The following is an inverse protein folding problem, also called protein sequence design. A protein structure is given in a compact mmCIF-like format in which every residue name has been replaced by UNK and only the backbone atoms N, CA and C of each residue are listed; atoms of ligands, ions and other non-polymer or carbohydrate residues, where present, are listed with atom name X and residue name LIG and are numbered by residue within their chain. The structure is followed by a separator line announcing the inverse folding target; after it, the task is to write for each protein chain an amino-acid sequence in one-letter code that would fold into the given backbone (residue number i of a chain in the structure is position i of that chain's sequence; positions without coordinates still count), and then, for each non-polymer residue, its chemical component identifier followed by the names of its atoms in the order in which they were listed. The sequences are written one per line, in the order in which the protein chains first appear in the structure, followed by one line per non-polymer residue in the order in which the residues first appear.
data_IF_162052366797
#
_entry.id   IF_162052366797
#
_cell.length_a   1.000
_cell.length_b   1.000
_cell.length_c   1.000
_cell.angle_alpha   90.00
_cell.angle_beta   90.00
_cell.angle_gamma   90.00
#
_symmetry.space_group_name_H-M   'P 1'
#
loop_
_entity.id
_entity.type
_entity.pdbx_description
1 polymer ?
#
# COMPACT_ATOMS: atom_id res chain seq x y z
N UNK A 1 -36.46 -31.31 -42.64
CA UNK A 1 -35.43 -31.04 -41.41
C UNK A 1 -34.38 -31.04 -41.26
N UNK A 2 -33.48 -29.78 -41.75
CA UNK A 2 -32.03 -29.74 -41.57
C UNK A 2 -31.53 -28.42 -41.17
N UNK A 3 -32.63 -27.49 -41.18
CA UNK A 3 -31.97 -25.78 -40.78
C UNK A 3 -32.27 -25.51 -39.64
N UNK A 4 -32.87 -26.41 -39.06
CA UNK A 4 -32.94 -26.16 -37.31
C UNK A 4 -31.44 -26.07 -36.74
N UNK A 5 -30.97 -27.50 -37.12
CA UNK A 5 -29.90 -27.87 -36.74
C UNK A 5 -28.68 -27.00 -36.20
N UNK A 6 -28.20 -26.00 -37.10
CA UNK A 6 -27.15 -25.32 -37.39
C UNK A 6 -27.22 -23.88 -35.97
N UNK A 7 -28.84 -23.62 -36.14
CA UNK A 7 -28.95 -22.61 -34.65
C UNK A 7 -28.64 -23.22 -33.59
N UNK A 8 -28.49 -24.68 -33.14
CA UNK A 8 -28.20 -25.35 -31.82
C UNK A 8 -26.52 -24.82 -31.84
N UNK A 9 -25.87 -24.62 -32.57
CA UNK A 9 -24.33 -25.14 -32.37
C UNK A 9 -23.47 -23.69 -32.38
N UNK A 10 -24.27 -22.66 -32.43
CA UNK A 10 -24.08 -21.31 -32.16
C UNK A 10 -24.16 -20.83 -30.79
N UNK A 11 -25.10 -21.07 -30.29
CA UNK A 11 -25.13 -21.29 -28.81
C UNK A 11 -24.63 -22.12 -27.76
N UNK A 12 -23.80 -22.52 -28.17
CA UNK A 12 -23.31 -23.47 -27.17
C UNK A 12 -21.62 -22.65 -26.75
N UNK A 13 -21.41 -21.42 -27.51
CA UNK A 13 -19.73 -20.73 -27.62
C UNK A 13 -20.16 -19.70 -26.49
N UNK A 14 -21.18 -19.45 -25.27
CA UNK A 14 -21.53 -18.06 -24.57
C UNK A 14 -21.10 -19.32 -23.44
N UNK A 15 -20.56 -19.75 -22.65
CA UNK A 15 -19.77 -20.55 -21.33
C UNK A 15 -18.49 -20.53 -21.38
N UNK A 16 -17.67 -19.64 -22.15
CA UNK A 16 -15.84 -19.70 -21.74
C UNK A 16 -16.56 -19.25 -20.27
N UNK A 17 -16.42 -20.04 -18.79
CA UNK A 17 -15.98 -19.69 -17.53
C UNK A 17 -15.23 -19.15 -17.78
N UNK A 18 -15.13 -17.78 -16.86
CA UNK A 18 -14.03 -16.43 -16.36
C UNK A 18 -14.03 -17.76 -15.08
N UNK A 19 -12.56 -18.47 -15.52
CA UNK A 19 -11.96 -19.01 -14.05
C UNK A 19 -10.86 -17.75 -13.58
N UNK A 20 -11.56 -16.75 -12.95
CA UNK A 20 -10.84 -16.09 -12.28
C UNK A 20 -10.06 -16.50 -11.62
N UNK A 21 -9.00 -16.78 -11.66
CA UNK A 21 -7.27 -16.66 -11.16
C UNK A 21 -7.55 -15.66 -9.93
N UNK A 22 -8.04 -16.19 -8.64
CA UNK A 22 -8.13 -15.72 -7.68
C UNK A 22 -6.79 -15.80 -7.03
N UNK A 23 -5.75 -14.79 -7.30
CA UNK A 23 -5.00 -14.43 -6.87
C UNK A 23 -5.16 -14.74 -5.45
N UNK A 24 -4.41 -15.60 -5.01
CA UNK A 24 -4.38 -15.53 -3.40
C UNK A 24 -3.95 -14.29 -3.14
N UNK A 25 -4.37 -13.18 -2.82
CA UNK A 25 -4.20 -11.94 -1.87
C UNK A 25 -3.24 -12.87 -0.88
N UNK A 26 -2.05 -13.05 -0.74
CA UNK A 26 -1.57 -12.87 0.83
C UNK A 26 -1.67 -11.70 1.55
N UNK A 27 -2.93 -12.11 1.59
CA UNK A 27 -3.55 -10.71 3.29
C UNK A 27 -2.29 -11.33 4.42
N UNK A 28 -1.44 -10.51 4.65
CA UNK A 28 -0.46 -10.64 5.79
C UNK A 28 -1.43 -9.43 6.60
N UNK A 29 -2.46 -9.93 6.77
CA UNK A 29 -3.34 -9.21 8.18
C UNK A 29 -2.16 -9.71 9.22
N UNK A 30 -1.23 -8.83 9.64
CA UNK A 30 -0.32 -9.00 11.08
C UNK A 30 -1.63 -8.25 12.08
N UNK A 31 -1.82 -9.54 13.12
CA UNK A 31 -2.61 -8.95 13.64
C UNK A 31 -2.68 -7.77 14.55
N UNK A 32 -3.65 -6.97 14.59
CA UNK A 32 -3.24 -5.95 15.70
C UNK A 32 -2.81 -6.04 17.05
N UNK A 33 -1.34 -6.23 16.58
CA UNK A 33 -0.35 -5.93 17.18
C UNK A 33 -0.37 -4.34 17.20
N UNK A 34 -0.12 -3.92 18.74
CA UNK A 34 0.15 -2.38 18.94
C UNK A 34 1.89 -1.88 18.96
N UNK A 35 1.80 -1.80 18.00
CA UNK A 35 2.86 -1.88 17.15
C UNK A 35 3.32 -0.36 17.14
N UNK A 36 4.48 0.08 17.84
CA UNK A 36 4.77 1.65 17.51
C UNK A 36 5.31 1.91 15.88
N UNK A 37 5.91 0.66 15.40
CA UNK A 37 6.29 0.95 14.07
C UNK A 37 5.62 -0.37 13.12
N UNK A 38 5.48 0.28 11.79
CA UNK A 38 5.07 -0.63 11.26
C UNK A 38 5.87 -0.59 9.43
N UNK A 39 6.18 -1.47 9.02
CA UNK A 39 6.60 -1.67 7.08
C UNK A 39 5.14 -2.22 6.29
N UNK A 40 5.30 -1.14 5.35
CA UNK A 40 4.64 -0.82 4.45
C UNK A 40 5.33 -1.65 3.06
N UNK A 41 4.86 -2.81 2.51
CA UNK A 41 5.78 -3.12 1.17
C UNK A 41 5.37 -1.91 0.23
N UNK A 42 6.34 -1.61 -0.67
CA UNK A 42 6.02 -0.71 -2.09
C UNK A 42 5.68 -1.74 -3.14
N UNK A 43 5.13 -1.77 -4.27
CA UNK A 43 5.78 -2.25 -5.61
C UNK A 43 7.26 -2.52 -6.61
N UNK A 44 7.94 -1.99 -5.21
CA UNK A 44 9.67 -2.09 -6.00
C UNK A 44 9.83 -3.19 -5.05
N UNK A 45 10.20 -4.02 -4.95
CA UNK A 45 10.22 -5.46 -3.84
C UNK A 45 11.32 -5.61 -3.43
N UNK A 46 12.09 -4.16 -3.36
CA UNK A 46 13.74 -3.93 -2.92
C UNK A 46 13.04 -2.83 -1.88
N UNK A 47 11.91 -1.85 -1.67
CA UNK A 47 11.66 -0.78 -0.78
C UNK A 47 10.47 -1.06 -0.43
N UNK A 48 10.77 -0.71 1.01
CA UNK A 48 9.44 -0.44 2.18
C UNK A 48 9.45 0.74 2.86
N UNK A 49 8.59 0.96 3.32
CA UNK A 49 8.08 2.54 3.95
C UNK A 49 8.20 1.92 5.65
N UNK A 50 8.77 2.23 6.34
CA UNK A 50 8.79 2.28 7.88
C UNK A 50 8.28 3.34 8.65
N UNK A 51 6.84 2.95 9.06
CA UNK A 51 6.00 4.12 9.40
C UNK A 51 6.36 4.31 10.91
N UNK A 52 6.22 5.23 11.94
CA UNK A 52 5.90 5.53 13.14
C UNK A 52 4.61 5.69 13.26
N UNK A 53 3.64 4.24 13.68
CA UNK A 53 2.71 4.03 14.32
C UNK A 53 1.57 5.55 14.89
N UNK A 54 2.51 5.99 15.75
CA UNK A 54 2.16 7.05 16.87
C UNK A 54 2.06 8.31 16.48
N UNK A 55 3.37 8.71 15.16
CA UNK A 55 2.84 10.36 15.12
C UNK A 55 3.42 10.62 13.48
N UNK A 56 3.26 9.27 12.64
CA UNK A 56 3.11 9.74 11.35
C UNK A 56 4.78 9.88 10.77
N UNK A 57 6.05 9.79 11.47
CA UNK A 57 6.78 10.27 11.21
C UNK A 57 7.50 8.83 10.23
N UNK A 58 8.50 8.86 9.76
CA UNK A 58 8.41 7.45 8.36
C UNK A 58 9.97 7.81 7.48
N UNK A 59 10.10 6.75 7.12
CA UNK A 59 11.73 6.51 6.53
C UNK A 59 11.50 5.07 5.29
N UNK A 60 11.96 5.63 3.98
CA UNK A 60 12.27 4.52 2.84
C UNK A 60 13.52 3.70 3.61
N UNK A 61 13.03 2.52 3.57
CA UNK A 61 13.47 0.95 3.79
C UNK A 61 14.28 0.79 2.45
N UNK A 62 15.47 0.56 2.32
CA UNK A 62 15.64 -0.61 0.87
C UNK A 62 16.80 -1.85 1.36
N UNK A 63 16.40 -2.79 1.32
CA UNK A 63 16.92 -4.15 1.54
C UNK A 63 17.56 -4.59 0.08
N UNK A 64 18.81 -5.19 0.56
CA UNK A 64 19.88 -5.89 -0.62
C UNK A 64 20.90 -7.02 -0.10
N UNK A 65 21.40 -7.97 -0.98
CA UNK A 65 21.95 -9.02 -0.81
C UNK A 65 23.38 -8.48 -0.84
N UNK A 66 23.65 -7.18 -1.30
CA UNK A 66 24.98 -6.58 -1.21
C UNK A 66 25.26 -5.16 -0.76
N UNK A 67 25.47 -3.81 -1.18
CA UNK A 67 26.15 -2.96 -0.06
C UNK A 67 24.98 -1.86 -0.11
N UNK A 68 24.11 -1.94 -0.86
CA UNK A 68 22.88 -1.00 -1.42
C UNK A 68 21.70 -1.28 -0.34
N UNK A 69 22.03 -1.16 1.20
CA UNK A 69 21.10 -1.60 2.11
C UNK A 69 21.13 -0.14 2.94
N UNK A 70 19.86 0.53 2.81
CA UNK A 70 19.57 1.71 3.84
C UNK A 70 18.25 2.29 4.66
N UNK A 71 18.19 3.10 4.93
CA UNK A 71 17.14 3.58 5.33
C UNK A 71 17.49 4.92 5.79
N UNK A 72 16.51 5.79 4.85
CA UNK A 72 16.45 7.16 4.57
C UNK A 72 15.42 7.69 5.43
N UNK A 73 15.05 9.15 6.19
CA UNK A 73 14.15 9.66 6.09
C UNK A 73 13.14 10.33 5.17
N UNK A 74 11.93 10.12 5.23
CA UNK A 74 11.15 10.32 4.11
C UNK A 74 10.15 11.01 5.05
N UNK A 75 9.81 11.44 5.95
CA UNK A 75 9.30 12.91 6.58
C UNK A 75 9.93 12.64 7.89
N UNK A 76 10.43 14.09 8.65
CA UNK A 76 10.52 13.53 10.14
C UNK A 76 9.88 14.67 11.07
N UNK A 77 8.73 15.11 10.11
CA UNK A 77 7.83 16.13 10.64
C UNK A 77 6.78 15.02 11.34
N UNK A 78 6.38 15.38 12.74
CA UNK A 78 5.47 14.75 13.36
C UNK A 78 3.68 15.15 13.08
N UNK A 79 3.57 14.90 12.79
CA UNK A 79 1.86 15.15 12.09
C UNK A 79 1.02 15.15 13.50
N UNK A 80 1.05 14.94 15.05
CA UNK A 80 0.18 14.92 16.11
C UNK A 80 1.21 15.87 17.13
N UNK A 81 0.88 16.06 18.31
CA UNK A 81 1.82 16.30 19.41
C UNK A 81 2.03 15.41 20.19
N UNK A 82 3.30 15.49 20.87
CA UNK A 82 3.23 14.14 21.81
C UNK A 82 2.49 13.86 23.02
N UNK A 83 1.72 14.68 23.46
CA UNK A 83 0.62 14.10 24.42
C UNK A 83 -0.35 13.32 23.64
N UNK A 84 -0.45 13.39 22.21
CA UNK A 84 -1.63 12.84 20.86
C UNK A 84 -0.88 11.50 20.54
N UNK A 85 -0.05 11.51 21.01
CA UNK A 85 0.98 10.24 19.93
C UNK A 85 0.18 8.76 20.50
N UNK A 86 -0.53 8.03 19.63
CA UNK A 86 -0.77 6.54 20.18
C UNK A 86 -0.67 5.36 19.19
N UNK A 87 -0.16 4.53 19.45
CA UNK A 87 0.16 3.40 18.61
C UNK A 87 -0.98 2.89 18.07
N UNK A 88 -0.60 2.47 16.78
CA UNK A 88 -1.51 2.03 15.37
C UNK A 88 -2.30 3.59 15.45
N UNK A 89 -2.36 4.95 15.86
CA UNK A 89 -3.04 5.93 15.31
C UNK A 89 -3.06 6.08 13.33
N UNK A 90 -1.94 6.07 12.81
CA UNK A 90 -0.77 6.57 11.59
C UNK A 90 -1.10 5.04 10.83
N UNK A 91 -1.87 4.69 9.33
CA UNK A 91 -1.38 3.76 8.94
C UNK A 91 -1.55 3.77 6.81
N UNK A 92 -0.42 3.48 6.68
CA UNK A 92 -0.68 3.87 5.00
C UNK A 92 -1.44 2.44 4.54
N UNK A 93 -1.85 2.82 3.67
CA UNK A 93 -2.52 2.57 2.49
C UNK A 93 -1.52 2.67 1.02
N UNK A 94 -1.63 1.54 0.17
CA UNK A 94 -1.19 1.17 -0.65
C UNK A 94 -1.88 1.86 -2.10
N UNK A 95 -1.59 2.33 -3.14
CA UNK A 95 -1.90 2.53 -4.09
C UNK A 95 -1.56 1.87 -5.15
N UNK A 96 -2.07 2.11 -6.78
CA UNK A 96 -1.58 1.56 -7.65
C UNK A 96 -0.41 2.22 -8.50
N UNK A 97 -0.26 3.33 -7.58
CA UNK A 97 1.42 4.23 -8.24
C UNK A 97 2.05 3.57 -7.13
N UNK A 98 2.95 3.38 -7.76
CA UNK A 98 4.64 2.34 -7.01
C UNK A 98 4.97 3.54 -6.11
N UNK A 99 5.20 4.71 -6.27
CA UNK A 99 5.44 6.30 -5.73
C UNK A 99 4.38 6.17 -4.43
N UNK A 100 3.38 5.82 -4.13
CA UNK A 100 2.03 6.92 -3.64
C UNK A 100 1.44 5.84 -2.41
N UNK A 101 1.32 6.11 -2.05
CA UNK A 101 0.75 5.87 -0.10
C UNK A 101 -0.38 7.02 -0.14
N UNK A 102 -1.71 6.74 0.20
CA UNK A 102 -2.31 7.32 1.10
C UNK A 102 -2.29 7.05 2.97
N UNK A 103 -1.98 8.07 3.40
CA UNK A 103 -1.30 8.01 5.26
C UNK A 103 -3.19 8.19 5.64
N UNK A 104 -3.81 7.53 6.56
CA UNK A 104 -4.82 7.74 7.33
C UNK A 104 -4.41 8.03 8.83
N UNK A 105 -4.85 9.18 9.64
CA UNK A 105 -5.24 8.88 10.88
C UNK A 105 -6.22 8.94 11.11
N UNK A 106 -6.43 7.15 11.83
CA UNK A 106 -7.10 6.16 12.24
C UNK A 106 -8.01 7.13 13.58
N UNK A 107 -7.36 7.75 14.22
CA UNK A 107 -8.28 8.56 15.18
C UNK A 107 -9.26 9.84 14.93
N UNK A 108 -8.69 10.58 14.25
CA UNK A 108 -9.41 11.86 13.81
C UNK A 108 -9.70 11.96 12.63
N UNK A 109 -10.18 10.95 11.36
CA UNK A 109 -10.20 10.85 10.00
C UNK A 109 -8.80 11.43 8.83
N UNK A 110 -8.08 12.14 9.15
CA UNK A 110 -7.45 13.40 8.34
C UNK A 110 -6.98 12.11 7.34
N UNK A 111 -6.43 12.58 6.45
CA UNK A 111 -5.43 12.37 5.04
C UNK A 111 -4.40 12.44 4.69
N UNK A 112 -3.54 11.61 4.34
CA UNK A 112 -2.18 12.28 3.33
C UNK A 112 -2.01 11.69 2.23
N UNK A 113 -1.50 12.55 0.79
CA UNK A 113 -0.93 11.13 0.22
C UNK A 113 0.51 11.58 0.66
N UNK A 114 1.18 9.91 0.47
CA UNK A 114 2.35 10.06 0.51
C UNK A 114 3.09 9.61 -0.34
N UNK A 115 4.66 10.50 -1.19
CA UNK A 115 5.02 10.04 -2.00
C UNK A 115 6.75 9.99 -1.71
N UNK A 116 7.17 8.50 -2.05
CA UNK A 116 8.50 8.14 -1.55
C UNK A 116 9.27 8.32 -2.61
N UNK A 117 10.42 8.79 -3.16
CA UNK A 117 11.69 8.71 -3.83
C UNK A 117 13.00 8.24 -3.84
N UNK A 118 13.80 7.84 -4.45
CA UNK A 118 14.95 7.88 -4.31
C UNK A 118 16.09 8.99 -4.25
N UNK A 119 15.05 10.42 -4.73
CA UNK A 119 15.86 11.84 -4.58
C UNK A 119 14.75 12.41 -3.29
N UNK A 120 15.80 13.09 -2.74
CA UNK A 120 15.09 13.35 -1.10
C UNK A 120 14.14 14.93 -1.75
N UNK A 121 14.31 15.66 -2.40
CA UNK A 121 13.71 16.84 -3.02
C UNK A 121 12.04 16.42 -3.62
N UNK A 122 12.18 14.99 -4.57
CA UNK A 122 11.16 14.61 -4.89
C UNK A 122 10.04 14.07 -3.70
N UNK A 123 10.37 13.92 -2.07
CA UNK A 123 9.55 13.09 -1.55
C UNK A 123 8.28 13.99 -0.71
N UNK A 124 7.21 13.90 -0.76
CA UNK A 124 6.21 14.49 -0.09
C UNK A 124 5.24 14.00 0.35
N UNK A 125 4.52 14.90 1.74
CA UNK A 125 3.85 13.96 2.65
C UNK A 125 2.50 15.23 2.30
N UNK A 126 1.58 15.30 1.58
CA UNK A 126 0.78 16.31 1.14
C UNK A 126 -0.79 16.33 2.00
N UNK A 127 -1.22 16.70 2.70
CA UNK A 127 -3.00 16.38 3.07
C UNK A 127 -3.73 17.07 1.57
N UNK A 128 -4.86 16.08 2.28
CA UNK A 128 -5.33 15.73 1.36
C UNK A 128 -7.02 16.55 1.71
N UNK A 129 -7.62 17.49 1.27
CA UNK A 129 -8.83 18.37 1.54
C UNK A 129 -10.32 17.87 0.83
#
# INVERSE_FOLDING_TARGET
MKKTLFFLLVFAMFTTVSAQSQSASNSFTFPCVDASYRLYSTNNMWTYIKLNTRNGQMWQVQWDTGKNRFESPLSLKALVAPDQEKNNRFALSPTTNIYNFILLDQVDGRVWQVQWSNKPEERAILAIE
#
